data_IF_537750239744
#
_entry.id   IF_537750239744
#
_cell.length_a   1.000
_cell.length_b   1.000
_cell.length_c   1.000
_cell.angle_alpha   90.00
_cell.angle_beta   90.00
_cell.angle_gamma   90.00
#
_symmetry.space_group_name_H-M   'P 1'
#
loop_
_entity.id
_entity.type
_entity.pdbx_description
1 polymer ?
#
# COMPACT_ATOMS: atom_id res chain seq x y z
N UNK A 1 47.53 -7.02 -24.81
CA UNK A 1 46.62 -7.27 -24.09
C UNK A 1 45.44 -6.26 -23.73
N UNK A 2 43.96 -6.98 -24.11
CA UNK A 2 42.58 -5.60 -24.10
C UNK A 2 41.85 -5.88 -22.72
N UNK A 3 42.20 -4.61 -22.08
CA UNK A 3 41.61 -4.99 -20.48
C UNK A 3 40.32 -5.91 -20.63
N UNK A 4 39.68 -6.65 -19.87
CA UNK A 4 38.53 -7.53 -19.47
C UNK A 4 37.57 -6.67 -19.18
N UNK A 5 36.31 -6.39 -19.85
CA UNK A 5 35.07 -5.28 -19.06
C UNK A 5 34.90 -5.70 -17.88
N UNK A 6 34.30 -5.46 -16.48
CA UNK A 6 34.06 -5.78 -15.64
C UNK A 6 32.65 -6.06 -15.70
N UNK A 7 32.11 -7.13 -14.54
CA UNK A 7 30.75 -7.51 -14.42
C UNK A 7 30.02 -6.16 -14.13
N UNK A 8 29.07 -5.89 -14.45
CA UNK A 8 28.09 -4.68 -13.89
C UNK A 8 27.71 -5.19 -12.82
N UNK A 9 28.26 -4.17 -11.68
CA UNK A 9 27.42 -4.65 -10.52
C UNK A 9 25.76 -4.88 -10.29
N UNK A 10 25.26 -5.59 -10.05
CA UNK A 10 23.85 -6.03 -9.78
C UNK A 10 23.37 -4.15 -9.41
N UNK A 11 22.20 -3.37 -10.09
CA UNK A 11 21.67 -2.73 -9.66
C UNK A 11 21.28 -3.41 -8.26
N UNK A 12 20.99 -2.25 -7.04
CA UNK A 12 20.29 -2.88 -5.99
C UNK A 12 19.07 -2.55 -6.19
N UNK A 13 17.64 -3.62 -6.43
CA UNK A 13 16.41 -3.58 -7.18
C UNK A 13 15.94 -2.00 -6.02
N UNK A 14 15.36 -1.12 -6.67
CA UNK A 14 14.39 -0.39 -6.17
C UNK A 14 13.95 -0.42 -4.94
N UNK A 15 14.33 0.06 -3.60
CA UNK A 15 13.52 -0.04 -2.31
C UNK A 15 11.88 0.53 -2.73
N UNK A 16 11.47 -0.55 -2.87
CA UNK A 16 10.14 -0.03 -3.32
C UNK A 16 9.11 -0.48 -1.84
N UNK A 17 8.67 0.55 -1.39
CA UNK A 17 7.94 0.71 0.01
C UNK A 17 5.92 0.97 -0.55
N UNK A 18 5.90 -0.21 -0.03
CA UNK A 18 4.12 0.29 0.17
C UNK A 18 3.36 1.09 1.00
N UNK A 19 2.75 1.93 0.42
CA UNK A 19 1.71 2.54 1.74
C UNK A 19 0.28 2.51 1.25
N UNK A 20 -0.65 1.94 2.65
CA UNK A 20 -1.73 1.90 2.66
C UNK A 20 -2.34 2.56 3.48
N UNK A 21 -3.20 3.69 3.32
CA UNK A 21 -3.79 4.39 3.98
C UNK A 21 -5.01 4.99 3.56
N UNK A 22 -5.69 4.80 4.88
CA UNK A 22 -7.64 4.76 4.65
C UNK A 22 -7.86 6.15 4.44
N UNK A 23 -8.86 6.44 3.00
CA UNK A 23 -9.06 7.74 3.17
C UNK A 23 -10.44 8.11 4.15
N UNK A 24 -10.93 9.27 4.51
CA UNK A 24 -11.96 9.58 4.91
C UNK A 24 -13.48 8.94 4.71
N UNK A 25 -13.37 8.77 6.10
CA UNK A 25 -15.31 7.77 6.31
C UNK A 25 -16.39 8.39 5.66
N UNK A 26 -16.98 7.93 4.62
CA UNK A 26 -18.33 8.34 4.39
C UNK A 26 -18.91 8.10 5.02
N UNK A 27 -20.60 8.20 4.75
CA UNK A 27 -21.74 7.23 5.53
C UNK A 27 -22.03 6.43 3.74
N UNK A 28 -22.32 5.33 4.58
CA UNK A 28 -22.81 4.22 3.38
C UNK A 28 -22.99 2.79 4.23
N UNK A 29 -23.76 2.05 3.59
CA UNK A 29 -24.23 0.61 4.34
C UNK A 29 -23.07 -0.41 4.58
N UNK A 30 -22.40 -0.82 5.34
CA UNK A 30 -21.82 -2.31 5.75
C UNK A 30 -22.78 -3.15 5.86
N UNK A 31 -22.82 -4.50 4.87
CA UNK A 31 -23.11 -5.58 4.88
C UNK A 31 -22.68 -6.90 5.97
N UNK A 32 -21.80 -6.43 6.52
CA UNK A 32 -21.04 -7.27 7.36
C UNK A 32 -21.90 -7.14 8.79
N UNK A 33 -20.92 -5.73 9.01
CA UNK A 33 -21.26 -5.38 10.97
C UNK A 33 -23.02 -4.52 10.74
N UNK A 34 -23.34 -4.71 9.67
CA UNK A 34 -24.79 -3.58 9.74
C UNK A 34 -24.77 -1.83 9.77
N UNK A 35 -23.00 -1.69 10.29
CA UNK A 35 -22.91 -0.27 10.61
C UNK A 35 -23.13 0.34 9.05
N UNK A 36 -23.28 1.80 9.51
CA UNK A 36 -24.10 3.20 8.43
C UNK A 36 -22.17 3.72 8.15
N UNK A 37 -20.84 3.08 7.87
CA UNK A 37 -20.27 3.53 7.22
C UNK A 37 -18.82 3.02 6.58
N UNK A 38 -18.30 3.63 6.01
CA UNK A 38 -17.63 3.10 4.84
C UNK A 38 -16.04 3.89 4.53
N UNK A 39 -15.36 3.80 4.34
CA UNK A 39 -14.16 4.21 3.64
C UNK A 39 -13.36 3.18 2.30
N UNK A 40 -13.00 4.34 1.70
CA UNK A 40 -11.96 3.93 0.51
C UNK A 40 -10.36 4.36 0.80
N UNK A 41 -9.58 3.08 0.50
CA UNK A 41 -8.30 4.10 0.45
C UNK A 41 -7.28 3.54 -0.71
N UNK A 42 -6.69 4.23 -1.15
CA UNK A 42 -5.07 3.96 -2.15
C UNK A 42 -4.14 3.29 -1.51
N UNK A 43 -3.89 1.88 -2.27
CA UNK A 43 -2.36 1.59 -2.16
C UNK A 43 -1.22 2.11 -3.08
N UNK A 44 -0.66 3.16 -2.38
CA UNK A 44 0.73 3.97 -2.88
C UNK A 44 1.98 3.22 -3.25
N UNK A 45 3.15 3.20 -4.18
CA UNK A 45 4.08 2.71 -4.14
C UNK A 45 4.93 3.58 -4.06
N UNK A 46 5.65 3.79 -3.56
CA UNK A 46 6.73 4.58 -3.79
C UNK A 46 8.19 3.92 -4.60
N UNK A 47 8.46 4.43 -5.09
CA UNK A 47 9.69 3.92 -6.25
C UNK A 47 11.04 4.65 -6.27
N UNK A 48 11.82 5.29 -6.56
CA UNK A 48 13.12 6.13 -7.26
C UNK A 48 12.59 7.10 -7.93
N UNK A 49 11.47 6.69 -8.86
CA UNK A 49 10.52 7.88 -9.94
C UNK A 49 9.51 8.11 -9.76
N UNK A 50 8.99 8.33 -8.31
CA UNK A 50 8.04 8.88 -7.25
C UNK A 50 7.10 7.87 -7.21
N UNK A 51 5.88 8.67 -6.97
CA UNK A 51 4.78 7.58 -5.77
C UNK A 51 3.77 7.91 -7.29
N UNK A 52 3.55 6.57 -6.88
CA UNK A 52 2.06 5.63 -8.36
C UNK A 52 1.14 5.18 -7.25
N UNK A 53 0.01 5.04 -7.62
CA UNK A 53 -1.57 4.54 -7.22
C UNK A 53 -1.19 2.96 -7.91
N UNK A 54 -1.19 1.60 -7.44
CA UNK A 54 -0.94 0.77 -7.64
C UNK A 54 -2.67 -0.08 -7.32
N UNK A 55 -3.19 0.20 -6.77
CA UNK A 55 -4.66 0.04 -6.09
C UNK A 55 -5.75 0.78 -5.23
N UNK A 56 -6.57 0.39 -5.34
CA UNK A 56 -7.70 0.92 -4.30
C UNK A 56 -8.62 -0.32 -3.50
N UNK A 57 -8.65 0.07 -2.19
CA UNK A 57 -9.80 -0.76 -1.15
C UNK A 57 -10.70 0.04 -0.95
N UNK A 58 -11.49 -0.73 -0.10
CA UNK A 58 -12.95 -0.06 0.38
C UNK A 58 -13.03 -0.79 1.73
N UNK A 59 -12.98 -0.01 2.49
CA UNK A 59 -13.35 -0.68 4.17
C UNK A 59 -14.40 -0.11 4.76
N UNK A 60 -14.81 -1.06 5.90
CA UNK A 60 -15.64 -0.56 7.30
C UNK A 60 -14.70 -0.35 8.47
N UNK A 61 -14.86 0.98 8.66
CA UNK A 61 -14.06 1.73 10.35
C UNK A 61 -13.98 0.78 11.19
N UNK A 62 -15.39 0.31 11.50
CA UNK A 62 -15.88 -1.01 12.44
C UNK A 62 -15.07 -2.53 12.11
N UNK A 63 -15.24 -3.12 10.89
CA UNK A 63 -14.48 -4.36 10.18
C UNK A 63 -13.14 -4.69 10.14
N UNK A 64 -12.43 -2.90 9.72
CA UNK A 64 -11.26 -2.78 9.80
C UNK A 64 -10.39 -2.61 10.50
N UNK A 65 -11.06 -2.64 11.96
CA UNK A 65 -10.26 -2.52 13.18
C UNK A 65 -8.82 -3.41 13.20
N UNK A 66 -7.87 -2.86 13.45
CA UNK A 66 -6.44 -2.96 13.32
C UNK A 66 -6.13 -4.50 14.13
N UNK A 67 -5.18 -5.84 13.84
CA UNK A 67 -4.93 -6.65 14.44
C UNK A 67 -3.90 -6.11 15.22
N UNK A 68 -4.44 -5.72 17.26
CA UNK A 68 -3.34 -5.57 17.89
C UNK A 68 -2.77 -6.44 18.13
N UNK A 69 -1.51 -6.27 17.92
CA UNK A 69 -0.66 -7.46 17.99
C UNK A 69 -0.13 -7.37 19.36
N UNK A 70 -1.03 -8.61 19.88
CA UNK A 70 -0.33 -9.10 21.22
C UNK A 70 1.01 -9.59 21.42
N UNK A 71 2.22 -8.81 20.48
CA UNK A 71 3.83 -9.90 21.11
C UNK A 71 3.38 -10.84 22.15
#
# INVERSE_FOLDING_TARGET
MTPRPRPSSPRPFPVLTVYVTAGTARPDWCHVCKAYTRFTGDVLLLTPEGVSVVGSYAGCEICDEPEEHRG
#
